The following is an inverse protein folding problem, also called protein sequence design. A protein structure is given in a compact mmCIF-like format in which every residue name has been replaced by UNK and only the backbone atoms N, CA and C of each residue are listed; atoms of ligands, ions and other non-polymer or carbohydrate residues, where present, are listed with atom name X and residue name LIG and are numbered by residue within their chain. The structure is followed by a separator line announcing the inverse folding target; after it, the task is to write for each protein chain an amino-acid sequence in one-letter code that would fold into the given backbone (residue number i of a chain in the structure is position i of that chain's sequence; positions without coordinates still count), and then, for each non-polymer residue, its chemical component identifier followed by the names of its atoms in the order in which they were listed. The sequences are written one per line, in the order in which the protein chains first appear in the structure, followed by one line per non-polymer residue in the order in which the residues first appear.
data_IF_541095212448
#
_entry.id   IF_541095212448
#
_cell.length_a   1.000
_cell.length_b   1.000
_cell.length_c   1.000
_cell.angle_alpha   90.00
_cell.angle_beta   90.00
_cell.angle_gamma   90.00
#
_symmetry.space_group_name_H-M   'P 1'
#
loop_
_entity.id
_entity.type
_entity.pdbx_description
1 polymer ?
#
# COMPACT_ATOMS: atom_id res chain seq x y z
N UNK A 1 1.72 26.98 14.97
CA UNK A 1 2.40 26.16 15.59
C UNK A 1 2.17 24.64 15.42
N UNK A 2 3.94 24.12 14.88
CA UNK A 2 3.23 22.79 14.32
C UNK A 2 2.73 21.94 15.77
N UNK A 3 2.00 20.72 15.38
CA UNK A 3 1.49 19.92 16.50
C UNK A 3 2.67 18.88 16.70
N UNK A 4 3.22 19.27 17.68
CA UNK A 4 4.25 18.54 18.80
C UNK A 4 3.98 17.54 19.42
N UNK A 5 2.98 17.27 19.53
CA UNK A 5 2.59 16.06 20.23
C UNK A 5 3.17 14.61 19.44
N UNK A 6 3.45 13.51 20.12
CA UNK A 6 3.75 12.69 19.30
C UNK A 6 2.82 11.32 18.25
N UNK A 7 2.99 10.88 17.69
CA UNK A 7 2.29 10.54 16.26
C UNK A 7 0.86 9.75 17.29
N UNK A 8 1.41 9.17 17.80
CA UNK A 8 0.98 7.63 18.68
C UNK A 8 -0.64 8.32 19.42
N UNK A 9 -0.51 9.73 19.69
CA UNK A 9 -1.73 10.53 20.77
C UNK A 9 -2.67 10.99 19.47
N UNK A 10 -2.20 11.25 18.62
CA UNK A 10 -3.07 12.43 17.26
C UNK A 10 -4.19 11.25 16.78
N UNK A 11 -4.42 10.08 17.24
CA UNK A 11 -5.27 8.87 16.81
C UNK A 11 -4.90 8.19 15.42
N UNK A 12 -3.81 8.25 14.76
CA UNK A 12 -3.00 8.26 13.57
C UNK A 12 -3.57 6.62 13.04
N UNK A 13 -4.28 6.26 12.36
CA UNK A 13 -4.56 4.60 11.72
C UNK A 13 -3.38 4.57 10.88
N UNK A 14 -2.50 5.13 10.47
CA UNK A 14 -1.12 4.52 10.06
C UNK A 14 -0.10 3.54 10.87
N UNK A 15 -0.02 3.57 12.30
CA UNK A 15 0.79 2.75 13.11
C UNK A 15 0.17 1.66 12.88
N UNK A 16 -1.48 1.62 13.41
CA UNK A 16 -2.03 0.24 13.42
C UNK A 16 -2.30 -0.45 12.26
N UNK A 17 -2.17 0.02 10.72
CA UNK A 17 -1.94 -0.35 9.29
C UNK A 17 -0.69 -1.10 9.18
N UNK A 18 0.41 -0.90 9.58
CA UNK A 18 1.76 -0.95 9.81
C UNK A 18 2.10 -2.43 10.73
N UNK A 19 1.23 -2.29 11.47
CA UNK A 19 0.66 -3.86 12.67
C UNK A 19 0.24 -4.69 11.85
N UNK A 20 -0.70 -5.07 10.61
CA UNK A 20 -1.24 -5.76 9.89
C UNK A 20 -0.30 -5.81 8.96
N UNK A 21 0.02 -4.81 8.58
CA UNK A 21 0.77 -4.89 6.67
C UNK A 21 2.70 -4.86 7.08
N UNK A 22 2.89 -4.86 8.16
CA UNK A 22 4.27 -4.38 8.42
C UNK A 22 5.63 -4.66 7.62
N UNK A 23 5.14 -5.91 7.06
CA UNK A 23 6.55 -6.81 6.36
C UNK A 23 6.04 -7.11 5.36
N UNK A 24 7.11 -7.00 4.64
CA UNK A 24 7.30 -6.96 2.84
C UNK A 24 6.02 -8.25 2.49
N UNK A 25 6.23 -9.23 2.97
CA UNK A 25 5.25 -10.66 2.73
C UNK A 25 3.83 -10.47 2.86
N UNK A 26 3.42 -9.64 3.55
CA UNK A 26 1.90 -9.31 3.42
C UNK A 26 1.61 -8.17 2.05
N UNK A 27 2.54 -7.42 1.76
CA UNK A 27 2.04 -6.63 0.32
C UNK A 27 2.01 -7.86 -0.94
N UNK A 28 3.62 -8.60 -0.97
CA UNK A 28 2.97 -9.97 -1.41
C UNK A 28 2.22 -10.59 -1.94
N UNK A 29 1.78 -10.80 -0.83
CA UNK A 29 0.73 -11.77 -0.60
C UNK A 29 -0.86 -10.94 -1.35
N UNK A 30 -1.01 -9.87 -0.89
CA UNK A 30 -1.85 -9.05 -1.04
C UNK A 30 -1.50 -8.99 -2.87
N UNK A 31 -0.67 -8.46 -3.70
CA UNK A 31 -0.64 -8.64 -4.74
C UNK A 31 -0.80 -9.76 -5.37
N UNK A 32 -0.11 -11.05 -5.07
CA UNK A 32 -0.89 -12.19 -5.37
C UNK A 32 -2.30 -12.86 -5.94
N UNK A 33 -2.95 -12.34 -4.25
CA UNK A 33 -4.40 -12.35 -4.13
C UNK A 33 -4.92 -11.35 -5.09
N UNK A 34 -4.74 -9.90 -5.03
CA UNK A 34 -4.93 -9.56 -6.22
C UNK A 34 -4.99 -10.13 -7.50
N UNK A 35 -4.28 -10.47 -8.22
CA UNK A 35 -3.41 -11.21 -9.32
C UNK A 35 -4.45 -12.53 -9.37
N UNK A 36 -5.24 -12.52 -8.34
CA UNK A 36 -6.38 -14.23 -8.38
C UNK A 36 -5.77 -15.27 -7.84
N UNK A 37 -4.90 -15.15 -7.21
CA UNK A 37 -4.26 -16.63 -6.77
C UNK A 37 -5.00 -16.60 -5.07
N UNK A 38 -5.77 -17.98 -4.83
CA UNK A 38 -6.22 -17.89 -3.67
C UNK A 38 -6.19 -19.01 -3.30
N UNK A 39 -5.31 -20.26 -3.19
CA UNK A 39 -4.78 -21.16 -2.66
C UNK A 39 -3.59 -21.38 -1.88
N UNK A 40 -2.93 -21.83 -0.98
CA UNK A 40 -1.59 -21.93 -0.39
C UNK A 40 -0.54 -22.33 -1.54
N UNK A 41 -0.99 -23.49 -2.39
CA UNK A 41 0.16 -23.30 -2.74
C UNK A 41 0.54 -22.56 -3.58
N UNK A 42 -0.15 -22.10 -4.56
CA UNK A 42 -0.61 -21.05 -5.49
C UNK A 42 0.24 -19.92 -5.08
N UNK A 43 0.31 -19.35 -3.63
CA UNK A 43 1.24 -18.75 -2.88
C UNK A 43 2.52 -18.90 -2.91
N UNK A 44 2.62 -20.26 -2.59
CA UNK A 44 4.06 -20.36 -2.18
C UNK A 44 4.82 -21.07 -3.11
N UNK A 45 4.20 -20.98 -4.20
CA UNK A 45 5.01 -21.22 -5.65
C UNK A 45 5.34 -19.90 -6.02
N UNK A 46 4.18 -18.85 -6.36
CA UNK A 46 4.40 -17.53 -7.01
C UNK A 46 5.69 -16.99 -6.01
N UNK A 47 5.49 -16.48 -4.17
CA UNK A 47 6.49 -16.28 -3.55
C UNK A 47 7.65 -16.87 -3.49
N UNK A 48 8.08 -17.97 -3.52
CA UNK A 48 9.15 -18.97 -3.38
C UNK A 48 9.25 -18.58 -1.94
N UNK A 49 8.33 -18.12 -1.03
CA UNK A 49 8.35 -17.99 0.37
C UNK A 49 8.17 -19.44 1.20
N UNK A 50 9.18 -19.76 2.14
CA UNK A 50 8.98 -20.25 3.12
C UNK A 50 7.49 -21.08 3.58
N UNK A 51 7.18 -22.44 3.68
CA UNK A 51 5.66 -22.51 4.06
C UNK A 51 4.97 -22.21 5.52
N UNK A 52 6.03 -22.24 6.58
CA UNK A 52 5.99 -21.67 7.81
C UNK A 52 5.54 -20.17 8.19
N UNK A 53 6.60 -19.48 7.10
CA UNK A 53 6.57 -17.96 7.14
C UNK A 53 5.08 -17.60 6.11
N UNK A 54 4.75 -18.29 5.36
CA UNK A 54 3.39 -17.75 4.58
C UNK A 54 2.11 -18.25 5.67
N UNK A 55 2.54 -19.19 5.68
CA UNK A 55 1.13 -19.89 6.91
C UNK A 55 1.08 -18.53 7.68
N UNK A 56 1.98 -17.99 8.69
CA UNK A 56 1.94 -17.18 9.86
C UNK A 56 1.21 -15.81 9.36
N UNK A 57 1.40 -15.62 7.66
CA UNK A 57 1.10 -14.29 7.34
C UNK A 57 -0.40 -14.64 6.94
N UNK A 58 -0.45 -15.70 5.98
CA UNK A 58 -1.95 -15.97 5.69
C UNK A 58 -2.48 -16.19 7.00
N UNK A 59 -2.10 -16.57 8.22
CA UNK A 59 -3.13 -16.98 9.27
C UNK A 59 -3.55 -15.53 10.17
N UNK A 60 -2.44 -14.35 9.88
CA UNK A 60 -2.29 -12.94 10.32
C UNK A 60 -2.97 -11.94 9.81
N UNK A 61 -3.07 -12.35 8.37
CA UNK A 61 -4.00 -11.61 7.25
C UNK A 61 -5.46 -12.01 7.20
N UNK A 62 -5.52 -13.06 7.75
CA UNK A 62 -7.37 -13.77 7.87
C UNK A 62 -7.61 -13.37 9.66
N UNK A 63 -6.92 -13.24 10.76
CA UNK A 63 -7.00 -12.62 12.06
C UNK A 63 -7.70 -11.67 12.13
N UNK A 64 -6.69 -10.04 11.41
CA UNK A 64 -6.88 -8.58 10.96
C UNK A 64 -7.86 -8.75 9.79
N UNK A 65 -8.75 -9.23 9.34
CA UNK A 65 -10.02 -9.29 8.55
C UNK A 65 -9.47 -8.91 7.32
N UNK A 66 -8.37 -8.97 6.68
CA UNK A 66 -7.60 -8.73 5.68
C UNK A 66 -8.08 -9.78 4.35
N UNK A 67 -7.81 -10.57 4.72
CA UNK A 67 -8.03 -12.13 3.80
C UNK A 67 -9.26 -12.96 4.51
N UNK A 68 -10.40 -13.48 3.61
CA UNK A 68 -11.06 -14.64 4.24
C UNK A 68 -10.12 -15.90 4.09
N UNK A 69 -11.11 -16.65 4.92
CA UNK A 69 -10.39 -18.16 4.63
C UNK A 69 -11.80 -18.89 4.74
N UNK A 70 -11.90 -19.92 3.56
CA UNK A 70 -13.12 -20.29 3.10
C UNK A 70 -13.08 -21.89 2.43
N UNK A 71 -13.18 -22.93 2.79
CA UNK A 71 -13.39 -24.07 2.33
C UNK A 71 -14.01 -24.26 0.69
N UNK A 72 -12.85 -24.61 -0.15
CA UNK A 72 -13.70 -24.76 -1.46
C UNK A 72 -14.40 -25.82 -1.99
N UNK A 73 -15.49 -24.64 -2.50
CA UNK A 73 -17.07 -25.36 -2.98
C UNK A 73 -16.55 -26.89 -3.61
N UNK A 74 -16.22 -26.82 -4.59
CA UNK A 74 -15.56 -28.56 -5.17
C UNK A 74 -14.58 -29.74 -4.41
N UNK A 75 -13.87 -28.82 -3.08
CA UNK A 75 -13.25 -30.03 -2.02
C UNK A 75 -12.78 -29.35 -1.04
N UNK A 76 -13.64 -29.71 0.09
CA UNK A 76 -13.66 -29.56 1.40
C UNK A 76 -12.64 -29.37 2.03
N UNK A 77 -11.43 -30.50 1.49
CA UNK A 77 -9.89 -30.67 2.30
C UNK A 77 -9.30 -29.24 1.64
N UNK A 78 -9.39 -28.58 0.36
CA UNK A 78 -8.70 -27.25 0.10
C UNK A 78 -9.53 -26.43 1.07
N UNK A 79 -8.13 -25.32 1.20
CA UNK A 79 -9.14 -24.07 1.49
C UNK A 79 -8.66 -22.38 0.67
N UNK A 80 -9.35 -21.90 0.24
CA UNK A 80 -9.13 -20.84 -0.33
C UNK A 80 -8.80 -19.50 0.62
N UNK A 81 -8.28 -18.55 -0.09
CA UNK A 81 -7.67 -17.04 0.92
C UNK A 81 -8.04 -16.49 0.07
N UNK A 82 -9.19 -15.56 0.01
CA UNK A 82 -9.95 -14.10 -0.80
C UNK A 82 -9.99 -13.13 -0.10
N UNK A 83 -9.48 -11.90 -0.97
CA UNK A 83 -9.67 -10.67 -0.56
C UNK A 83 -10.88 -10.12 0.28
N UNK A 84 -11.07 -9.93 1.38
CA UNK A 84 -12.53 -8.94 2.00
C UNK A 84 -12.38 -7.45 1.59
N UNK A 85 -13.63 -6.90 1.80
CA UNK A 85 -13.70 -5.32 1.45
C UNK A 85 -12.22 -4.54 2.24
N UNK A 86 -12.13 -5.07 3.11
CA UNK A 86 -10.87 -4.32 3.81
C UNK A 86 -9.55 -4.70 3.54
N UNK A 87 -9.24 -5.74 2.74
CA UNK A 87 -7.78 -6.42 1.84
C UNK A 87 -8.62 -5.47 0.80
N UNK A 88 -9.15 -5.18 -0.21
CA UNK A 88 -9.83 -4.41 -1.20
C UNK A 88 -9.26 -2.90 -1.59
N UNK A 89 -9.30 -2.30 0.26
CA UNK A 89 -8.98 -1.34 0.52
C UNK A 89 -7.91 -1.20 0.33
N UNK A 90 -6.92 -1.63 0.25
CA UNK A 90 -5.95 -1.22 0.78
C UNK A 90 -5.02 -1.67 -0.60
N UNK A 91 -5.73 -1.59 -1.88
CA UNK A 91 -5.24 -1.95 -3.23
C UNK A 91 -4.77 -0.34 -3.40
N UNK A 92 -5.28 0.71 -3.10
CA UNK A 92 -4.41 1.99 -3.84
C UNK A 92 -2.99 2.43 -3.31
N UNK A 93 -3.17 1.84 -1.57
CA UNK A 93 -1.61 1.91 -0.85
C UNK A 93 -0.92 1.13 -1.90
N UNK A 94 -1.27 -0.11 -1.86
CA UNK A 94 -0.33 -1.03 -2.39
C UNK A 94 -0.21 -0.57 -4.34
N UNK A 95 -1.18 -0.18 -5.31
CA UNK A 95 -0.79 0.84 -6.22
C UNK A 95 0.45 1.76 -6.18
N UNK A 96 0.47 2.51 -5.07
CA UNK A 96 1.30 3.33 -4.89
C UNK A 96 2.48 3.40 -4.85
N UNK A 97 2.73 2.73 -3.90
CA UNK A 97 3.85 1.71 -3.47
C UNK A 97 4.78 1.30 -4.58
N UNK A 98 4.12 0.63 -5.39
CA UNK A 98 4.46 -0.32 -6.76
C UNK A 98 4.90 1.31 -7.88
N UNK A 99 4.15 2.17 -8.00
CA UNK A 99 4.32 2.97 -9.18
C UNK A 99 5.62 3.92 -8.07
N UNK A 100 5.64 3.92 -7.28
CA UNK A 100 7.11 4.74 -6.52
C UNK A 100 8.51 3.60 -6.30
N UNK A 101 8.17 2.66 -6.34
CA UNK A 101 9.33 1.53 -6.49
C UNK A 101 9.83 1.32 -8.30
N UNK A 102 8.45 1.57 -9.00
CA UNK A 102 8.66 1.63 -10.28
C UNK A 102 9.58 2.85 -10.91
N UNK A 103 9.32 4.17 -10.18
CA UNK A 103 9.80 4.82 -10.39
C UNK A 103 11.23 5.42 -10.40
N UNK A 104 11.35 5.02 -8.87
CA UNK A 104 12.76 5.06 -8.66
C UNK A 104 14.01 3.97 -8.09
N UNK A 105 13.62 2.78 -8.77
CA UNK A 105 14.13 1.44 -8.67
C UNK A 105 14.86 1.54 -10.00
N UNK A 106 16.37 1.74 -10.32
CA UNK A 106 16.60 1.09 -11.87
C UNK A 106 16.59 -0.32 -11.95
N UNK A 107 16.51 -0.20 -13.26
CA UNK A 107 16.49 -1.45 -14.46
C UNK A 107 15.08 -2.69 -13.80
N UNK A 108 14.29 -1.50 -13.50
CA UNK A 108 12.49 -2.30 -13.25
C UNK A 108 12.13 -1.69 -14.65
N UNK A 109 11.68 -3.00 -15.70
CA UNK A 109 10.96 -2.84 -16.71
C UNK A 109 9.84 -3.74 -16.23
N UNK A 110 8.45 -2.68 -16.35
CA UNK A 110 6.98 -3.35 -15.43
C UNK A 110 6.83 -4.24 -17.46
N UNK A 111 6.25 -5.80 -17.05
CA UNK A 111 5.89 -6.69 -18.17
C UNK A 111 4.87 -6.16 -18.18
N UNK A 112 3.93 -5.69 -16.93
CA UNK A 112 2.56 -5.80 -17.38
C UNK A 112 2.27 -4.26 -17.01
N UNK A 113 1.53 -4.06 -17.45
CA UNK A 113 0.56 -2.34 -17.34
C UNK A 113 -0.73 -2.65 -16.84
N UNK A 114 -1.37 -1.45 -15.33
CA UNK A 114 -2.44 -1.89 -14.95
C UNK A 114 -3.68 -1.22 -15.78
N UNK A 115 -4.22 -1.38 -16.52
CA UNK A 115 -5.62 -0.92 -17.02
C UNK A 115 -6.64 -0.91 -16.96
N UNK A 116 -7.74 -0.10 -16.75
CA UNK A 116 -8.86 0.11 -16.98
C UNK A 116 -9.32 -0.67 -18.23
N UNK A 117 -10.27 -1.99 -17.47
CA UNK A 117 -11.00 -3.27 -18.55
C UNK A 117 -11.62 -2.46 -19.34
N UNK A 118 -12.09 -1.07 -19.41
CA UNK A 118 -13.20 -0.68 -20.52
C UNK A 118 -12.42 -0.22 -22.13
N UNK A 119 -11.45 0.30 -21.47
CA UNK A 119 -10.73 0.66 -23.11
C UNK A 119 -9.23 0.06 -22.91
N UNK A 120 -8.64 -0.41 -22.06
CA UNK A 120 -7.22 -1.14 -22.09
C UNK A 120 -6.33 0.16 -22.09
N UNK A 121 -6.69 1.07 -21.63
CA UNK A 121 -5.76 2.14 -21.18
C UNK A 121 -5.14 2.29 -19.87
N UNK A 122 -3.58 2.43 -19.82
CA UNK A 122 -3.33 2.86 -18.15
C UNK A 122 -3.97 3.62 -17.65
N UNK A 123 -4.04 3.10 -16.48
CA UNK A 123 -4.71 3.77 -15.27
C UNK A 123 -3.68 4.94 -14.80
N UNK A 124 -3.77 6.42 -14.98
CA UNK A 124 -3.81 7.43 -13.71
C UNK A 124 -2.74 6.73 -12.86
N UNK A 125 -1.68 7.85 -12.48
CA UNK A 125 -0.74 7.75 -10.88
C UNK A 125 -2.13 7.66 -9.86
N UNK A 126 -1.53 7.38 -9.09
CA UNK A 126 -1.92 7.13 -7.59
C UNK A 126 -1.95 8.27 -6.91
N UNK A 127 -2.37 9.38 -7.12
CA UNK A 127 -1.99 10.78 -5.99
C UNK A 127 -3.20 11.35 -5.22
N UNK A 128 -2.73 12.21 -4.24
CA UNK A 128 -3.65 13.18 -3.49
C UNK A 128 -4.31 13.67 -4.25
N UNK A 129 -5.98 14.41 -4.20
CA UNK A 129 -6.89 14.42 -4.50
C UNK A 129 -8.26 15.25 -3.28
N UNK A 130 -8.33 16.88 -3.55
CA UNK A 130 -9.30 17.51 -2.67
C UNK A 130 -10.59 16.97 -2.85
N UNK A 131 -11.43 17.46 -2.20
CA UNK A 131 -13.21 17.27 -2.17
C UNK A 131 -13.46 17.41 -3.41
N UNK A 132 -12.80 18.00 -4.17
CA UNK A 132 -13.55 18.93 -5.52
C UNK A 132 -12.65 18.20 -6.77
N UNK A 133 -12.14 17.31 -6.36
CA UNK A 133 -11.45 16.19 -7.28
C UNK A 133 -10.18 17.15 -7.65
N UNK A 134 -9.67 18.08 -7.76
CA UNK A 134 -8.08 18.14 -8.37
C UNK A 134 -6.57 17.95 -7.55
N UNK A 135 -5.84 17.70 -8.40
CA UNK A 135 -4.85 16.89 -7.79
C UNK A 135 -4.39 18.10 -6.62
N UNK A 136 -3.72 17.43 -5.52
CA UNK A 136 -2.78 18.13 -4.70
C UNK A 136 -1.61 17.76 -4.57
N UNK A 137 -0.66 18.80 -4.39
CA UNK A 137 0.89 18.85 -4.12
C UNK A 137 1.24 18.31 -2.55
N UNK A 138 2.20 18.22 -2.81
CA UNK A 138 2.72 17.57 -0.86
C UNK A 138 2.63 19.54 -0.09
N UNK A 139 2.88 20.43 -0.51
CA UNK A 139 3.32 21.51 -0.27
C UNK A 139 1.19 22.25 -0.17
N UNK A 140 0.33 21.45 -0.61
CA UNK A 140 -0.67 22.08 -0.54
C UNK A 140 -1.62 21.33 0.94
N UNK A 141 -0.79 20.55 1.39
CA UNK A 141 -1.21 19.55 2.21
C UNK A 141 -1.28 20.56 3.94
N UNK A 142 -2.30 20.07 4.69
CA UNK A 142 -2.23 20.65 6.26
C UNK A 142 -2.90 19.75 6.85
N UNK A 143 -2.73 19.70 8.01
CA UNK A 143 -3.28 18.87 9.34
C UNK A 143 -4.22 19.75 10.08
N UNK A 144 -5.41 19.44 10.12
CA UNK A 144 -6.41 20.17 10.98
C UNK A 144 -6.93 19.08 12.00
N UNK A 145 -7.08 19.64 13.40
CA UNK A 145 -8.03 19.30 14.19
C UNK A 145 -9.69 19.14 13.51
N UNK A 146 -10.49 18.27 13.84
CA UNK A 146 -11.86 18.20 13.47
C UNK A 146 -12.68 19.11 13.81
N UNK A 147 -12.57 19.76 15.02
CA UNK A 147 -13.57 20.92 15.15
C UNK A 147 -13.28 22.33 14.21
N UNK A 148 -11.72 22.03 13.68
CA UNK A 148 -11.35 23.80 12.56
C UNK A 148 -10.99 22.72 11.26
N UNK A 149 -12.11 21.61 10.83
CA UNK A 149 -12.37 21.42 9.67
C UNK A 149 -13.20 22.56 8.81
N UNK A 150 -12.64 22.76 7.40
CA UNK A 150 -13.35 23.51 6.76
C UNK A 150 -12.56 25.17 6.73
N UNK A 151 -11.71 25.50 8.18
CA UNK A 151 -11.04 26.52 8.01
C UNK A 151 -9.84 26.66 7.40
N UNK A 152 -9.20 27.29 6.73
CA UNK A 152 -7.85 27.49 5.76
C UNK A 152 -6.72 27.27 6.88
N UNK A 153 -5.86 26.46 6.55
CA UNK A 153 -4.22 25.83 7.19
C UNK A 153 -3.43 26.96 6.86
N UNK A 154 -2.94 27.65 7.74
CA UNK A 154 -1.41 28.11 7.24
C UNK A 154 -0.11 27.02 7.55
N UNK A 155 0.42 26.59 6.52
CA UNK A 155 1.14 25.81 6.86
C UNK A 155 2.60 26.21 6.83
N UNK A 156 3.08 25.83 7.60
CA UNK A 156 4.62 26.17 8.47
C UNK A 156 5.05 24.97 7.90
N UNK A 157 6.28 24.86 6.94
CA UNK A 157 7.20 23.98 6.20
C UNK A 157 7.47 22.89 7.25
N UNK A 158 6.86 22.04 7.05
CA UNK A 158 7.53 20.91 7.49
C UNK A 158 8.74 20.14 6.31
N UNK A 159 9.92 19.42 7.16
CA UNK A 159 10.81 18.92 6.85
C UNK A 159 11.34 18.37 5.67
N UNK A 160 10.63 19.09 4.45
CA UNK A 160 11.20 18.74 3.10
C UNK A 160 12.61 19.32 2.54
N UNK A 161 13.36 18.99 2.16
CA UNK A 161 14.72 19.34 1.47
C UNK A 161 14.62 19.82 -0.06
N UNK A 162 14.40 20.18 -0.87
CA UNK A 162 14.11 20.45 -2.17
C UNK A 162 15.58 20.34 -2.13
N UNK A 163 16.14 19.49 -3.17
CA UNK A 163 17.05 19.08 -3.99
C UNK A 163 18.18 17.89 -3.12
N UNK A 164 18.03 17.34 -2.56
CA UNK A 164 18.86 16.15 -1.79
C UNK A 164 19.13 14.88 -2.55
N UNK A 165 17.76 14.84 -3.47
CA UNK A 165 18.36 13.94 -4.70
C UNK A 165 19.15 13.89 -5.91
N UNK A 166 20.18 15.30 -6.35
CA UNK A 166 21.19 14.98 -7.06
C UNK A 166 22.68 15.02 -5.77
N UNK A 167 23.03 14.10 -5.53
CA UNK A 167 24.45 14.02 -5.11
C UNK A 167 24.51 13.16 -5.94
N UNK A 168 25.63 13.28 -7.07
CA UNK A 168 26.81 11.93 -7.68
C UNK A 168 27.08 11.56 -6.87
N UNK A 169 27.24 10.57 -7.06
CA UNK A 169 28.34 9.46 -6.42
C UNK A 169 29.75 10.05 -6.74
N UNK A 170 30.01 10.62 -5.95
CA UNK A 170 31.50 11.25 -5.63
C UNK A 170 32.31 9.62 -5.98
N UNK A 171 33.08 9.64 -7.44
CA UNK A 171 33.84 8.83 -7.65
C UNK A 171 35.20 8.80 -6.59
N UNK A 172 35.21 7.77 -6.07
CA UNK A 172 36.11 6.98 -4.75
C UNK A 172 37.21 6.20 -6.02
N UNK A 173 37.91 6.98 -6.28
CA UNK A 173 39.74 7.05 -6.60
C UNK A 173 40.05 5.62 -5.68
#
# INVERSE_FOLDING_TARGET
MGIREPLRELGCGLPHALEVMGERWSFLILRAAFNGLYHFEEFSQELGIARNILSNRLAKLVSNGVLARTPCEEDRRKVEYRLTEKGLGLLPAMLALRQWGERYTEDISPNLVLVDCRDGLPISPIGIRAHDGRELSWEELGWQTPDKVGEPVDRKSGGYVKGATEQEPEDCC
#
